data_IF_864798986727
#
_entry.id   IF_864798986727
#
_cell.length_a   1.000
_cell.length_b   1.000
_cell.length_c   1.000
_cell.angle_alpha   90.00
_cell.angle_beta   90.00
_cell.angle_gamma   90.00
#
_symmetry.space_group_name_H-M   'P 1'
#
loop_
_entity.id
_entity.type
_entity.pdbx_description
1 polymer ?
#
# COMPACT_ATOMS: atom_id res chain seq x y z
N UNK A 1 3.30 -6.21 -17.99
CA UNK A 1 2.41 -5.91 -16.24
C UNK A 1 1.71 -4.87 -16.73
N UNK A 2 0.26 -4.68 -16.20
CA UNK A 2 -0.63 -4.00 -15.88
C UNK A 2 -0.73 -3.16 -14.61
N UNK A 3 -0.91 -1.95 -15.05
CA UNK A 3 -0.88 -1.03 -13.57
C UNK A 3 -2.50 -0.56 -13.12
N UNK A 4 -2.45 -0.95 -11.68
CA UNK A 4 -3.28 -0.14 -11.13
C UNK A 4 -3.55 1.22 -10.91
N UNK A 5 -4.08 2.25 -11.40
CA UNK A 5 -3.71 3.95 -11.11
C UNK A 5 -5.14 4.01 -10.69
N UNK A 6 -4.92 4.99 -9.27
CA UNK A 6 -5.90 5.65 -8.63
C UNK A 6 -5.37 7.16 -8.68
N UNK A 7 -6.79 8.41 -8.84
CA UNK A 7 -6.73 9.16 -9.21
C UNK A 7 -7.56 9.88 -7.81
N UNK A 8 -7.05 11.29 -7.16
CA UNK A 8 -7.39 11.68 -5.97
C UNK A 8 -7.10 13.30 -6.38
N UNK A 9 -8.37 14.32 -6.07
CA UNK A 9 -8.14 15.68 -5.91
C UNK A 9 -7.80 15.82 -4.33
N UNK A 10 -7.30 16.72 -3.76
CA UNK A 10 -6.83 17.30 -2.74
C UNK A 10 -6.81 18.91 -2.44
N UNK A 11 -7.93 19.15 -1.61
CA UNK A 11 -7.59 20.61 -1.62
C UNK A 11 -6.96 21.03 -0.30
N UNK A 12 -6.25 20.63 0.28
CA UNK A 12 -5.24 20.72 1.62
C UNK A 12 -4.14 21.33 1.37
N UNK A 13 -3.37 21.26 2.77
CA UNK A 13 -1.68 21.88 2.77
C UNK A 13 -1.50 20.27 2.11
N UNK A 14 -0.46 20.30 0.75
CA UNK A 14 0.49 19.01 0.14
C UNK A 14 1.53 18.78 1.45
N UNK A 15 2.36 19.50 2.69
CA UNK A 15 2.47 18.77 3.96
C UNK A 15 2.09 18.32 4.68
N UNK A 16 0.61 18.10 4.82
CA UNK A 16 -0.44 17.25 5.73
C UNK A 16 -0.43 15.99 4.73
N UNK A 17 -0.81 16.24 3.65
CA UNK A 17 -0.75 15.01 2.69
C UNK A 17 0.37 14.18 2.71
N UNK A 18 1.66 14.98 2.79
CA UNK A 18 2.71 13.95 2.65
C UNK A 18 3.38 13.41 4.21
N UNK A 19 2.78 13.64 5.43
CA UNK A 19 2.53 13.41 6.14
C UNK A 19 1.59 12.24 6.71
N UNK A 20 0.55 12.43 6.23
CA UNK A 20 -0.70 11.04 6.42
C UNK A 20 -0.26 10.12 5.43
N UNK A 21 0.40 10.07 4.55
CA UNK A 21 0.62 9.01 3.50
C UNK A 21 1.71 8.35 3.58
N UNK A 22 2.94 8.89 4.85
CA UNK A 22 4.22 7.94 5.41
C UNK A 22 3.29 7.47 6.49
N UNK A 23 2.63 8.46 7.12
CA UNK A 23 1.53 7.72 8.67
C UNK A 23 0.71 6.51 8.00
N UNK A 24 0.15 6.46 7.18
CA UNK A 24 -0.57 5.41 6.77
C UNK A 24 0.00 4.11 5.97
N UNK A 25 1.64 4.88 5.43
CA UNK A 25 2.11 3.28 4.98
C UNK A 25 3.11 3.00 5.82
N UNK A 26 3.36 3.29 7.30
CA UNK A 26 3.96 2.81 8.69
C UNK A 26 2.89 2.17 9.32
N UNK A 27 1.53 2.92 8.98
CA UNK A 27 0.82 1.97 9.59
C UNK A 27 0.18 0.57 8.97
N UNK A 28 0.25 0.64 7.54
CA UNK A 28 0.38 -0.07 6.81
C UNK A 28 0.98 -1.71 7.32
N UNK A 29 2.58 -1.18 7.16
CA UNK A 29 3.43 -2.62 8.22
C UNK A 29 3.51 -2.69 9.35
N UNK A 30 2.34 -2.27 10.32
CA UNK A 30 1.95 -2.94 11.14
C UNK A 30 0.78 -3.64 11.41
N UNK A 31 -0.21 -3.42 10.51
CA UNK A 31 -1.38 -3.86 10.38
C UNK A 31 -1.01 -5.66 9.81
N UNK A 32 -2.01 -6.49 11.04
CA UNK A 32 -2.10 -8.08 10.45
C UNK A 32 -3.58 -7.81 10.17
N UNK A 33 -3.74 -8.69 9.14
CA UNK A 33 -4.84 -9.27 8.42
C UNK A 33 -5.12 -10.47 8.42
N UNK A 34 -6.48 -11.40 8.94
CA UNK A 34 -6.52 -12.56 8.40
C UNK A 34 -6.95 -12.55 6.92
N UNK A 35 -6.62 -13.31 6.19
CA UNK A 35 -7.36 -13.80 4.83
C UNK A 35 -7.28 -15.44 4.64
N UNK A 36 -8.35 -15.49 3.77
CA UNK A 36 -9.07 -16.58 3.37
C UNK A 36 -8.51 -17.38 2.10
N UNK A 37 -7.77 -18.12 1.92
CA UNK A 37 -7.02 -19.29 0.61
C UNK A 37 -8.30 -20.35 0.31
N UNK A 38 -9.03 -20.15 -0.33
CA UNK A 38 -10.07 -21.17 -1.09
C UNK A 38 -9.41 -21.95 -1.89
N UNK A 39 -8.97 -23.10 -2.03
CA UNK A 39 -8.45 -23.96 -3.14
C UNK A 39 -9.69 -23.67 -4.44
N UNK A 40 -9.18 -25.16 -5.16
CA UNK A 40 -9.74 -25.18 -5.91
C UNK A 40 -11.12 -25.51 -6.65
N UNK A 41 -11.51 -26.28 -5.33
CA UNK A 41 -12.43 -27.27 -5.25
C UNK A 41 -13.47 -26.27 -4.50
N UNK A 42 -12.89 -24.55 -3.75
CA UNK A 42 -13.98 -24.22 -3.61
C UNK A 42 -14.65 -24.76 -1.78
N UNK A 43 -13.77 -25.66 -1.09
CA UNK A 43 -13.71 -26.27 0.00
C UNK A 43 -12.53 -25.02 1.07
N UNK A 44 -13.36 -25.34 2.18
CA UNK A 44 -12.70 -24.48 3.41
C UNK A 44 -11.54 -24.31 3.11
N UNK A 45 -11.13 -22.71 3.31
CA UNK A 45 -9.92 -22.11 2.89
C UNK A 45 -9.05 -21.92 3.70
N UNK A 46 -7.59 -22.61 3.49
CA UNK A 46 -7.09 -22.22 4.38
C UNK A 46 -6.61 -20.62 5.19
N UNK A 47 -6.63 -20.89 6.40
CA UNK A 47 -6.55 -19.53 6.97
C UNK A 47 -5.42 -18.97 7.27
N UNK A 48 -4.89 -17.68 6.86
CA UNK A 48 -3.87 -17.47 6.70
C UNK A 48 -3.50 -15.83 7.59
N UNK A 49 -2.59 -15.40 7.96
CA UNK A 49 -2.13 -14.22 8.58
C UNK A 49 -1.39 -13.47 7.72
N UNK A 50 -1.52 -12.26 7.07
CA UNK A 50 -0.89 -11.42 6.13
C UNK A 50 -0.53 -10.14 6.67
N UNK A 51 0.63 -10.06 6.77
CA UNK A 51 1.66 -9.06 7.04
C UNK A 51 2.21 -7.62 5.94
N UNK A 52 2.35 -6.72 5.72
CA UNK A 52 3.04 -5.93 5.17
C UNK A 52 4.48 -5.49 5.46
N UNK A 53 5.37 -5.66 4.79
CA UNK A 53 6.64 -5.18 4.80
C UNK A 53 6.71 -3.92 4.03
N UNK A 54 7.04 -2.48 4.57
CA UNK A 54 7.11 -1.36 3.50
C UNK A 54 8.58 -0.67 3.29
N UNK A 55 8.87 -0.57 2.13
CA UNK A 55 10.37 0.33 1.62
C UNK A 55 10.15 1.05 0.76
N UNK A 56 10.96 1.87 1.30
CA UNK A 56 11.16 3.41 0.71
C UNK A 56 12.34 2.66 -0.56
N UNK A 57 11.90 3.21 -1.83
CA UNK A 57 12.81 3.10 -3.15
C UNK A 57 13.53 4.43 -3.94
N UNK A 58 14.62 5.52 -2.91
CA UNK A 58 15.29 6.64 -3.40
C UNK A 58 16.44 6.09 -4.26
N UNK A 59 16.66 6.67 -5.60
CA UNK A 59 17.66 6.38 -6.75
C UNK A 59 18.15 4.76 -5.91
N UNK A 60 18.95 4.69 -5.80
CA UNK A 60 19.84 2.66 -5.64
C UNK A 60 19.47 2.29 -4.54
N UNK A 61 18.89 2.78 -3.43
CA UNK A 61 18.89 2.93 -2.42
C UNK A 61 17.19 1.70 -2.41
N UNK A 62 17.40 0.77 -1.77
CA UNK A 62 15.80 0.16 -1.17
C UNK A 62 15.66 0.56 0.25
N UNK A 63 15.61 0.88 1.03
CA UNK A 63 15.47 0.34 2.95
C UNK A 63 14.10 0.30 3.74
N UNK A 64 13.81 0.11 4.48
CA UNK A 64 12.51 0.12 5.65
C UNK A 64 12.22 1.33 5.50
N UNK A 65 11.05 1.44 5.07
CA UNK A 65 10.08 2.92 5.55
C UNK A 65 10.00 2.99 7.17
N UNK A 66 11.03 4.46 7.14
CA UNK A 66 11.17 4.93 8.56
C UNK A 66 10.46 5.87 9.05
N UNK A 67 9.59 6.12 10.37
CA UNK A 67 8.41 7.48 11.15
C UNK A 67 9.79 8.95 10.91
N UNK A 68 11.04 8.90 10.06
CA UNK A 68 11.63 10.15 10.08
C UNK A 68 11.23 10.40 8.59
N UNK A 69 10.74 9.58 7.23
CA UNK A 69 10.82 10.16 6.56
C UNK A 69 9.85 10.92 5.92
N UNK A 70 8.75 11.08 7.02
CA UNK A 70 8.24 12.58 6.60
C UNK A 70 8.34 14.00 6.79
N UNK A 71 9.67 14.35 7.24
CA UNK A 71 10.48 14.77 6.96
C UNK A 71 11.36 15.37 6.00
N UNK A 72 11.95 14.56 5.36
CA UNK A 72 13.06 14.32 4.30
C UNK A 72 12.33 14.14 2.95
N UNK A 73 11.74 14.57 2.65
CA UNK A 73 10.61 14.46 0.85
C UNK A 73 11.76 15.49 0.61
N UNK A 74 12.26 14.97 -1.05
CA UNK A 74 12.54 16.08 -2.09
C UNK A 74 11.39 16.71 -2.28
N UNK A 75 11.10 17.39 -2.32
CA UNK A 75 9.99 18.37 -2.22
C UNK A 75 10.42 19.67 -3.13
N UNK A 76 9.63 19.93 -4.64
CA UNK A 76 10.12 21.17 -5.34
C UNK A 76 9.02 21.38 -5.44
N UNK A 77 8.80 22.48 -4.55
CA UNK A 77 7.54 23.63 -3.92
C UNK A 77 6.51 22.29 -3.98
N UNK A 78 5.15 22.40 -4.35
CA UNK A 78 3.79 21.82 -4.12
C UNK A 78 3.79 20.27 -5.06
N UNK A 79 5.15 19.71 -5.33
CA UNK A 79 5.09 18.35 -5.96
C UNK A 79 6.12 17.64 -4.91
N UNK A 80 5.25 16.29 -5.07
CA UNK A 80 6.51 15.63 -4.78
C UNK A 80 6.42 13.97 -5.20
N UNK A 81 7.48 13.05 -5.28
CA UNK A 81 7.40 11.57 -5.62
C UNK A 81 7.25 10.79 -4.86
N UNK A 82 7.08 9.49 -4.70
CA UNK A 82 7.72 8.01 -3.75
C UNK A 82 7.18 7.10 -4.49
N UNK A 83 8.38 6.25 -4.59
CA UNK A 83 8.62 4.96 -5.00
C UNK A 83 8.18 4.18 -3.70
N UNK A 84 7.51 3.14 -3.87
CA UNK A 84 7.74 2.15 -2.10
C UNK A 84 7.42 0.50 -2.69
N UNK A 85 8.03 0.02 -2.25
CA UNK A 85 7.68 -1.71 -2.39
C UNK A 85 6.95 -2.02 -1.23
N UNK A 86 5.92 -2.76 -1.63
CA UNK A 86 5.41 -3.28 -0.32
C UNK A 86 5.48 -4.81 -0.56
N UNK A 87 6.34 -5.69 0.40
CA UNK A 87 6.22 -6.74 0.66
C UNK A 87 5.20 -7.66 0.90
N UNK A 88 4.12 -7.99 0.67
CA UNK A 88 3.41 -8.66 1.76
C UNK A 88 3.52 -10.57 2.03
N UNK A 89 3.88 -10.61 2.91
CA UNK A 89 4.06 -11.94 3.49
C UNK A 89 2.42 -12.78 4.24
N UNK A 90 2.41 -13.90 4.08
CA UNK A 90 1.19 -14.89 4.19
C UNK A 90 2.45 -15.80 5.85
N UNK A 91 1.48 -16.06 6.87
CA UNK A 91 2.10 -16.85 7.70
C UNK A 91 0.71 -17.60 7.81
N UNK A 92 0.60 -19.11 7.45
CA UNK A 92 -0.41 -20.00 7.13
C UNK A 92 -0.58 -20.43 9.45
N UNK A 93 -1.95 -19.77 9.29
CA UNK A 93 -2.31 -20.45 10.73
C UNK A 93 -2.62 -21.58 10.59
N UNK A 94 -1.85 -23.06 11.68
CA UNK A 94 -2.10 -24.21 11.52
C UNK A 94 -3.47 -25.00 11.99
N UNK A 95 -4.18 -24.99 11.23
CA UNK A 95 -5.30 -25.88 12.38
C UNK A 95 -4.84 -27.58 12.21
N UNK A 96 -3.84 -27.77 13.55
CA UNK A 96 -3.49 -29.13 13.61
C UNK A 96 -2.94 -30.01 12.90
N UNK A 97 -1.13 -29.67 13.09
CA UNK A 97 -0.39 -30.62 12.55
C UNK A 97 0.28 -30.39 10.86
N UNK A 98 -0.03 -29.21 10.46
CA UNK A 98 0.80 -29.24 9.14
C UNK A 98 1.87 -28.31 9.15
N UNK A 99 2.66 -28.74 8.49
CA UNK A 99 4.03 -28.18 8.17
C UNK A 99 3.77 -26.44 8.18
N UNK A 100 4.69 -26.13 8.61
CA UNK A 100 4.61 -24.07 8.08
C UNK A 100 5.13 -24.35 6.43
N UNK A 101 4.38 -24.43 5.59
CA UNK A 101 4.16 -24.19 4.39
C UNK A 101 4.33 -22.46 4.35
N UNK A 102 5.64 -21.76 3.84
CA UNK A 102 5.51 -20.49 3.74
C UNK A 102 5.04 -20.51 2.32
N UNK A 103 3.69 -19.45 2.39
CA UNK A 103 3.70 -18.68 1.21
C UNK A 103 4.52 -18.20 0.44
N UNK A 104 4.63 -17.70 -1.20
CA UNK A 104 6.05 -17.15 -1.94
C UNK A 104 4.83 -15.60 -0.97
N UNK A 105 5.95 -14.91 -1.17
CA UNK A 105 5.43 -13.44 -0.81
C UNK A 105 5.07 -12.36 -2.14
N UNK A 106 3.29 -11.93 -1.93
CA UNK A 106 3.83 -10.70 -3.11
C UNK A 106 4.40 -9.58 -2.92
N UNK A 107 4.72 -8.97 -3.88
CA UNK A 107 5.41 -7.96 -4.07
C UNK A 107 5.42 -7.19 -5.10
N UNK A 108 4.82 -5.77 -4.70
CA UNK A 108 4.03 -4.99 -4.83
C UNK A 108 4.90 -3.77 -5.58
N UNK A 109 4.84 -2.52 -6.39
CA UNK A 109 5.18 -1.54 -6.51
C UNK A 109 4.41 -0.34 -6.12
N UNK A 110 4.69 0.43 -5.50
CA UNK A 110 3.65 2.13 -5.58
C UNK A 110 4.61 2.89 -6.09
N UNK A 111 3.91 3.96 -7.19
CA UNK A 111 4.28 4.94 -7.54
C UNK A 111 3.49 6.02 -6.88
N UNK A 112 3.60 6.81 -6.06
CA UNK A 112 2.73 7.76 -5.46
C UNK A 112 3.50 9.38 -5.92
N UNK A 113 2.45 9.96 -6.76
CA UNK A 113 2.72 11.60 -7.32
C UNK A 113 2.03 12.10 -6.74
N UNK A 114 2.28 13.34 -5.76
CA UNK A 114 1.17 14.67 -5.95
C UNK A 114 1.79 15.60 -6.73
N UNK A 115 1.33 16.38 -7.18
CA UNK A 115 1.41 17.77 -7.68
C UNK A 115 0.51 18.79 -7.90
N UNK A 116 0.35 20.04 -7.27
CA UNK A 116 -0.19 20.88 -6.53
C UNK A 116 -2.11 19.99 -5.62
N UNK A 117 -3.11 20.20 -6.12
CA UNK A 117 -4.10 20.08 -6.14
C UNK A 117 -4.24 17.89 -6.00
N UNK A 118 -3.68 17.59 -6.51
CA UNK A 118 -3.39 15.69 -7.25
C UNK A 118 -3.04 15.09 -6.76
N UNK A 119 -3.29 13.82 -6.58
CA UNK A 119 -2.51 13.04 -6.28
C UNK A 119 -2.72 11.91 -7.06
N UNK A 120 -1.86 10.93 -7.67
CA UNK A 120 -1.70 9.70 -8.39
C UNK A 120 -1.11 8.79 -7.78
N UNK A 121 -1.67 7.70 -7.55
CA UNK A 121 -0.82 6.21 -6.98
C UNK A 121 -1.20 5.48 -8.26
N UNK A 122 0.05 4.78 -8.47
CA UNK A 122 0.30 3.85 -9.52
C UNK A 122 0.34 2.53 -8.78
N UNK A 123 -0.11 1.58 -8.77
CA UNK A 123 0.56 0.00 -8.07
C UNK A 123 0.27 -1.07 -9.20
N UNK A 124 1.03 -1.68 -9.19
CA UNK A 124 1.65 -3.33 -9.59
C UNK A 124 2.07 -4.30 -9.30
N UNK A 125 1.61 -5.45 -9.21
CA UNK A 125 1.91 -6.79 -8.67
C UNK A 125 3.32 -6.98 -9.70
N UNK A 126 4.41 -7.16 -8.48
CA UNK A 126 5.81 -7.21 -9.49
C UNK A 126 6.49 -8.95 -9.59
N UNK A 127 5.73 -8.95 -8.55
CA UNK A 127 6.05 -11.25 -8.51
C UNK A 127 5.40 -11.66 -7.24
N UNK A 128 5.40 -12.42 -7.23
CA UNK A 128 4.03 -13.00 -6.62
C UNK A 128 3.67 -14.15 -7.10
N UNK A 129 2.36 -14.68 -6.09
CA UNK A 129 1.02 -15.30 -7.12
C UNK A 129 -0.38 -14.48 -6.83
N UNK A 130 -0.31 -13.47 -6.58
CA UNK A 130 -1.16 -12.67 -6.76
C UNK A 130 -2.41 -12.69 -5.88
N UNK A 131 -2.11 -13.17 -4.67
CA UNK A 131 -3.11 -13.20 -3.15
C UNK A 131 -3.44 -11.92 -3.09
N UNK A 132 -2.36 -10.62 -2.95
CA UNK A 132 -3.13 -9.38 -2.79
C UNK A 132 -3.27 -8.59 -4.24
N UNK A 133 -3.90 -8.10 -4.69
CA UNK A 133 -4.12 -7.43 -5.92
C UNK A 133 -3.94 -6.21 -5.30
N UNK A 134 -3.13 -5.17 -6.96
CA UNK A 134 -2.46 -3.83 -6.41
C UNK A 134 -3.84 -2.81 -5.76
N UNK A 135 -4.94 -3.24 -6.55
CA UNK A 135 -6.03 -2.43 -5.65
C UNK A 135 -6.52 -2.56 -4.51
N UNK A 136 -6.39 -3.58 -3.44
CA UNK A 136 -6.29 -3.66 -2.53
C UNK A 136 -5.75 -2.74 -1.47
N UNK A 137 -4.18 -3.00 -1.89
CA UNK A 137 -3.28 -2.25 -1.47
C UNK A 137 -3.42 -0.20 -1.17
N UNK A 138 -4.13 0.35 -2.76
CA UNK A 138 -4.41 1.34 -2.82
C UNK A 138 -5.68 1.38 -1.91
N UNK A 139 -6.91 0.91 -2.15
CA UNK A 139 -8.29 0.88 -0.87
C UNK A 139 -7.36 1.15 0.66
N UNK A 140 -6.53 0.12 0.89
CA UNK A 140 -6.10 0.24 2.48
C UNK A 140 -5.08 1.27 2.55
N UNK A 141 -4.76 1.81 1.60
CA UNK A 141 -3.87 2.92 1.73
C UNK A 141 -4.58 4.58 1.64
N UNK A 142 -5.92 4.74 0.74
CA UNK A 142 -6.84 5.72 0.87
C UNK A 142 -7.65 5.73 2.13
N UNK A 143 -7.90 4.35 3.20
CA UNK A 143 -8.80 4.52 4.38
C UNK A 143 -8.31 4.85 5.46
N UNK A 144 -6.65 4.86 5.37
CA UNK A 144 -5.53 4.84 6.32
C UNK A 144 -5.32 6.94 5.60
N UNK A 145 -4.98 7.42 5.00
CA UNK A 145 -4.63 8.44 4.67
C UNK A 145 -6.23 9.98 4.94
N UNK A 146 -7.68 9.19 4.18
CA UNK A 146 -7.99 9.54 4.99
C UNK A 146 -8.36 10.03 6.21
N UNK A 147 -8.44 8.76 7.64
CA UNK A 147 -7.65 8.86 8.84
C UNK A 147 -6.79 10.20 9.04
N UNK A 148 -5.89 10.11 8.69
CA UNK A 148 -4.69 10.95 9.17
C UNK A 148 -5.33 12.15 8.79
N UNK A 149 -5.83 12.74 7.92
CA UNK A 149 -6.05 14.09 7.49
C UNK A 149 -7.31 14.38 7.97
N UNK A 150 -7.52 13.76 8.97
CA UNK A 150 -9.22 13.96 9.33
C UNK A 150 -10.39 13.63 8.77
N UNK A 151 -11.61 13.40 9.52
CA UNK A 151 -13.01 12.77 8.94
C UNK A 151 -13.20 14.00 7.74
N UNK A 152 -13.28 15.23 7.72
CA UNK A 152 -13.80 15.84 6.78
C UNK A 152 -13.27 14.82 5.30
N UNK A 153 -14.59 14.36 4.66
CA UNK A 153 -14.06 14.05 3.33
C UNK A 153 -14.07 14.62 2.70
N UNK A 154 -14.43 15.71 2.70
CA UNK A 154 -13.90 17.06 1.76
C UNK A 154 -13.13 17.38 1.18
N UNK A 155 -11.83 16.63 2.23
CA UNK A 155 -10.08 17.24 1.58
C UNK A 155 -9.47 16.28 0.80
N UNK A 156 -10.26 14.97 0.42
CA UNK A 156 -9.73 14.13 -0.69
C UNK A 156 -10.61 13.45 -0.94
N UNK A 157 -10.65 13.62 -2.39
CA UNK A 157 -11.64 13.07 -3.16
C UNK A 157 -11.44 12.03 -4.36
N UNK A 158 -11.52 11.08 -4.29
CA UNK A 158 -11.15 9.95 -5.37
C UNK A 158 -12.08 10.34 -6.73
N UNK A 159 -11.13 10.34 -7.73
CA UNK A 159 -11.36 10.67 -9.27
C UNK A 159 -11.53 9.15 -9.96
N UNK A 160 -10.91 8.51 -10.14
CA UNK A 160 -10.89 7.19 -10.80
C UNK A 160 -10.10 6.27 -9.88
N UNK A 161 -10.12 5.30 -10.63
CA UNK A 161 -9.62 4.06 -10.76
C UNK A 161 -9.38 3.34 -11.88
N UNK A 162 -8.16 3.04 -12.25
CA UNK A 162 -8.09 2.25 -13.75
C UNK A 162 -7.50 0.94 -13.93
N UNK A 163 -7.27 0.43 -14.47
CA UNK A 163 -5.95 -0.72 -14.92
C UNK A 163 -5.66 -0.15 -16.31
N UNK A 164 -4.10 -0.06 -16.56
CA UNK A 164 -3.54 0.24 -17.94
C UNK A 164 -2.37 -0.64 -18.26
#
# INVERSE_FOLDING_TARGET
MKWVVAEYEYKGDPRSLRSALILSLLELSKSLSEILFFGEDGNRGLKALRCYEVYLRKEDIIRPLSPLDRYFFDSYGKSFKLNIIIKVKYTITPSVKSSKRRLRPDVLNLRIIGRGDKLTIYSTLMKGVGHTLPEDVIMALEGRVRTYLGSRNEVIRRLRIKVI
#
